data_IF_551841539903
#
_entry.id   IF_551841539903
#
_cell.length_a   1.000
_cell.length_b   1.000
_cell.length_c   1.000
_cell.angle_alpha   90.00
_cell.angle_beta   90.00
_cell.angle_gamma   90.00
#
_symmetry.space_group_name_H-M   'P 1'
#
loop_
_entity.id
_entity.type
_entity.pdbx_description
1 polymer ?
#
# COMPACT_ATOMS: atom_id res chain seq x y z
N UNK A 1 -19.48 -12.03 8.00
CA UNK A 1 -18.16 -12.35 8.19
C UNK A 1 -17.23 -11.70 6.95
N UNK A 2 -17.05 -12.38 5.71
CA UNK A 2 -15.86 -12.41 4.68
C UNK A 2 -16.03 -11.22 4.06
N UNK A 3 -17.58 -10.87 4.03
CA UNK A 3 -17.73 -9.11 3.28
C UNK A 3 -17.42 -7.93 4.24
N UNK A 4 -17.50 -8.04 5.48
CA UNK A 4 -17.34 -7.15 5.97
C UNK A 4 -15.41 -6.85 6.97
N UNK A 5 -15.01 -8.22 6.57
CA UNK A 5 -13.23 -7.67 6.38
C UNK A 5 -12.91 -7.42 5.34
N UNK A 6 -13.60 -7.77 4.41
CA UNK A 6 -13.15 -6.85 2.94
C UNK A 6 -13.61 -5.49 3.22
N UNK A 7 -14.77 -4.76 3.35
CA UNK A 7 -14.95 -3.33 3.65
C UNK A 7 -13.83 -2.76 4.25
N UNK A 8 -13.95 -3.59 5.62
CA UNK A 8 -12.87 -3.11 6.30
C UNK A 8 -11.69 -2.68 5.71
N UNK A 9 -10.53 -3.73 5.12
CA UNK A 9 -9.70 -3.46 4.33
C UNK A 9 -9.89 -2.55 3.49
N UNK A 10 -11.26 -2.26 2.59
CA UNK A 10 -11.07 -1.06 2.09
C UNK A 10 -11.32 -0.07 2.32
N UNK A 11 -11.25 0.49 3.89
CA UNK A 11 -11.84 1.47 4.77
C UNK A 11 -9.79 2.20 5.20
N UNK A 12 -8.93 0.91 4.94
CA UNK A 12 -7.77 1.43 5.53
C UNK A 12 -6.61 2.03 4.02
N UNK A 13 -7.59 1.70 3.08
CA UNK A 13 -7.16 2.24 1.95
C UNK A 13 -7.56 3.37 1.32
N UNK A 14 -8.82 3.84 2.03
CA UNK A 14 -9.11 5.18 1.92
C UNK A 14 -7.94 6.36 2.60
N UNK A 15 -7.65 5.78 3.39
CA UNK A 15 -6.66 6.67 4.01
C UNK A 15 -5.19 6.92 3.82
N UNK A 16 -5.11 6.39 2.34
CA UNK A 16 -3.67 6.73 1.50
C UNK A 16 -4.19 7.33 0.18
N UNK A 17 -3.00 8.11 -0.46
CA UNK A 17 -3.11 8.68 -1.27
C UNK A 17 -3.56 7.59 -2.59
N UNK A 18 -3.36 8.34 -3.64
CA UNK A 18 -3.49 7.57 -5.42
C UNK A 18 -2.49 6.81 -4.93
N UNK A 19 -1.53 7.25 -5.70
CA UNK A 19 -0.04 6.55 -5.56
C UNK A 19 -0.15 5.27 -4.48
N UNK A 20 0.07 5.52 -3.25
CA UNK A 20 0.55 4.92 -2.31
C UNK A 20 -0.32 3.68 -2.53
N UNK A 21 -1.54 3.54 -2.72
CA UNK A 21 -2.71 2.75 -2.59
C UNK A 21 -2.60 1.52 -3.43
N UNK A 22 -2.16 2.22 -4.72
CA UNK A 22 -1.50 1.65 -6.24
C UNK A 22 -0.17 0.97 -5.78
N UNK A 23 0.41 1.02 -5.08
CA UNK A 23 1.99 0.59 -4.48
C UNK A 23 1.27 -0.37 -3.38
N UNK A 24 0.63 -0.32 -2.43
CA UNK A 24 -0.05 -0.98 -1.78
C UNK A 24 -0.39 -2.64 -2.22
N UNK A 25 -1.41 -2.33 -3.23
CA UNK A 25 -2.27 -3.32 -3.98
C UNK A 25 -1.21 -4.34 -4.43
N UNK A 26 -0.35 -3.52 -5.38
CA UNK A 26 0.77 -4.16 -6.31
C UNK A 26 1.60 -5.42 -5.51
N UNK A 27 1.80 -4.89 -4.28
CA UNK A 27 2.67 -5.40 -3.02
C UNK A 27 1.65 -6.78 -2.68
N UNK A 28 0.45 -6.39 -2.14
CA UNK A 28 -0.38 -7.60 -1.89
C UNK A 28 -0.49 -8.76 -2.94
N UNK A 29 -0.83 -7.92 -4.20
CA UNK A 29 -1.15 -9.00 -5.95
C UNK A 29 0.80 -9.77 -5.73
N UNK A 30 1.41 -9.22 -4.82
CA UNK A 30 3.07 -9.97 -4.86
C UNK A 30 4.02 -9.71 -6.39
N UNK A 31 3.30 -8.70 -6.91
CA UNK A 31 4.50 -7.88 -7.51
C UNK A 31 5.67 -7.64 -7.66
N UNK A 32 6.90 -8.19 -8.63
CA UNK A 32 8.11 -7.78 -8.09
C UNK A 32 8.34 -6.82 -7.75
N UNK A 33 9.32 -6.25 -6.98
CA UNK A 33 10.20 -4.63 -6.79
C UNK A 33 10.09 -3.83 -8.27
N UNK A 34 10.83 -4.69 -9.20
CA UNK A 34 11.10 -4.21 -10.32
C UNK A 34 9.99 -4.12 -11.19
N UNK A 35 8.77 -4.06 -11.40
CA UNK A 35 8.07 -4.70 -12.01
C UNK A 35 6.93 -2.89 -11.13
N UNK A 36 7.20 -3.03 -10.01
CA UNK A 36 6.84 -1.92 -8.90
C UNK A 36 7.88 -0.80 -9.31
N UNK A 37 8.81 -0.40 -9.63
CA UNK A 37 10.15 0.64 -9.41
C UNK A 37 9.86 0.98 -11.08
N UNK A 38 9.78 -0.07 -12.38
CA UNK A 38 9.06 0.59 -13.51
C UNK A 38 7.89 1.44 -13.76
N UNK A 39 6.83 1.21 -12.93
CA UNK A 39 5.59 1.95 -12.84
C UNK A 39 5.63 2.87 -12.07
N UNK A 40 6.29 3.17 -11.19
CA UNK A 40 6.76 4.07 -10.19
C UNK A 40 7.99 5.06 -10.90
N UNK A 41 8.36 4.76 -11.88
CA UNK A 41 9.79 6.01 -12.26
C UNK A 41 10.79 5.83 -11.32
N UNK A 42 10.87 5.20 -10.46
CA UNK A 42 11.76 5.10 -9.23
C UNK A 42 12.55 3.76 -8.75
N UNK A 43 13.90 3.90 -7.94
CA UNK A 43 14.49 2.68 -7.53
C UNK A 43 13.48 2.08 -6.16
N UNK A 44 14.44 1.03 -6.46
CA UNK A 44 14.05 -0.21 -4.71
C UNK A 44 14.10 0.20 -3.84
N UNK A 45 14.94 1.10 -3.36
CA UNK A 45 15.16 1.62 -1.84
C UNK A 45 13.76 2.45 -1.75
N UNK A 46 13.47 3.60 -2.83
CA UNK A 46 12.48 4.62 -2.95
C UNK A 46 11.30 4.03 -3.01
N UNK A 47 10.74 2.98 -3.66
CA UNK A 47 10.11 1.94 -3.78
C UNK A 47 9.48 1.35 -2.74
N UNK A 48 10.34 1.13 -1.79
CA UNK A 48 10.13 0.38 -0.62
C UNK A 48 9.92 1.62 0.52
N UNK A 49 10.50 2.30 0.58
CA UNK A 49 10.35 3.35 1.75
C UNK A 49 9.28 4.02 1.62
N UNK A 50 8.23 4.61 1.09
CA UNK A 50 7.20 4.63 -0.04
C UNK A 50 6.12 3.65 0.61
N UNK A 51 6.42 2.64 0.42
CA UNK A 51 5.66 1.25 0.90
C UNK A 51 5.38 0.48 2.34
N UNK A 52 6.98 1.64 3.29
CA UNK A 52 7.27 1.47 4.40
C UNK A 52 5.73 2.14 5.25
N UNK A 53 6.25 3.98 4.25
CA UNK A 53 5.53 4.67 4.66
C UNK A 53 3.63 4.61 4.95
N UNK A 54 3.45 4.01 3.90
CA UNK A 54 2.03 3.89 3.79
C UNK A 54 1.32 2.86 4.34
N UNK A 55 2.23 2.21 4.74
CA UNK A 55 1.80 0.98 6.17
C UNK A 55 2.08 1.44 7.74
N UNK A 56 2.98 2.34 7.72
CA UNK A 56 3.05 3.08 8.59
C UNK A 56 1.56 4.04 8.71
N UNK A 57 1.31 4.70 7.78
CA UNK A 57 0.06 5.72 8.07
C UNK A 57 -1.10 4.61 8.53
N UNK A 58 -1.16 3.48 7.99
CA UNK A 58 -2.25 2.68 8.13
C UNK A 58 -2.28 1.95 9.67
N UNK A 59 -1.04 1.56 10.00
CA UNK A 59 -0.78 1.21 11.51
C UNK A 59 -1.57 2.54 12.30
N UNK A 60 -0.85 4.05 12.08
CA UNK A 60 -0.65 4.82 13.18
C UNK A 60 -2.40 4.98 12.65
N UNK A 61 -3.44 5.36 12.01
CA UNK A 61 -4.61 5.22 12.21
C UNK A 61 -5.66 3.85 13.00
N UNK A 62 -4.72 2.97 12.99
CA UNK A 62 -5.37 1.80 13.26
C UNK A 62 -5.21 1.96 14.90
N UNK A 63 -4.04 2.29 15.86
CA UNK A 63 -3.65 2.66 17.02
C UNK A 63 -4.04 3.98 17.75
N UNK A 64 -4.14 4.63 16.67
CA UNK A 64 -4.50 5.97 17.40
C UNK A 64 -5.84 6.52 17.75
#
# INVERSE_FOLDING_TARGET
ETVERMLETMRWVLWLEEEERHLVWMRAERHRWRDICARFGCDRTTAWRRWQRALQIVADRLNG
#
